data_IF_341273566689
#
_entry.id   IF_341273566689
#
_cell.length_a   1.000
_cell.length_b   1.000
_cell.length_c   1.000
_cell.angle_alpha   90.00
_cell.angle_beta   90.00
_cell.angle_gamma   90.00
#
_symmetry.space_group_name_H-M   'P 1'
#
loop_
_entity.id
_entity.type
_entity.pdbx_description
1 polymer ?
#
# COMPACT_ATOMS: atom_id res chain seq x y z
N UNK A 1 -7.93 47.07 2.33
CA UNK A 1 -9.41 46.05 2.09
C UNK A 1 -9.11 44.01 1.78
N UNK A 2 -9.03 44.49 3.01
CA UNK A 2 -9.38 42.99 3.44
C UNK A 2 -9.97 42.31 4.67
N UNK A 3 -10.04 41.17 4.97
CA UNK A 3 -10.99 39.97 6.22
C UNK A 3 -12.41 40.47 6.16
N UNK A 4 -13.69 39.98 5.62
CA UNK A 4 -14.28 39.35 5.85
C UNK A 4 -15.20 37.94 6.25
N UNK A 5 -14.42 37.55 5.28
CA UNK A 5 -14.66 35.76 4.64
C UNK A 5 -14.07 34.72 5.97
N UNK A 6 -13.01 35.08 7.06
CA UNK A 6 -12.68 34.21 8.40
C UNK A 6 -13.69 34.23 9.20
N UNK A 7 -14.52 35.57 9.60
CA UNK A 7 -15.20 35.70 10.48
C UNK A 7 -16.20 34.81 10.65
N UNK A 8 -16.77 34.42 9.22
CA UNK A 8 -18.17 33.64 8.99
C UNK A 8 -17.77 32.08 9.99
N UNK A 9 -16.25 31.96 9.86
CA UNK A 9 -16.20 30.06 9.65
C UNK A 9 -16.26 29.62 10.98
N UNK A 10 -15.11 31.13 11.97
CA UNK A 10 -15.61 30.77 13.42
C UNK A 10 -16.77 31.20 14.25
N UNK A 11 -17.73 31.59 13.73
CA UNK A 11 -19.37 31.65 14.23
C UNK A 11 -19.82 30.29 14.10
N UNK A 12 -19.83 29.01 13.32
CA UNK A 12 -20.01 27.97 12.86
C UNK A 12 -19.91 27.12 13.59
N UNK A 13 -19.16 27.34 14.53
CA UNK A 13 -18.26 25.87 15.70
C UNK A 13 -19.19 25.90 17.02
N UNK A 14 -19.80 26.64 17.23
CA UNK A 14 -20.93 27.48 18.94
C UNK A 14 -22.30 27.68 18.46
N UNK A 15 -22.64 26.36 17.27
CA UNK A 15 -23.83 25.48 17.46
C UNK A 15 -24.47 24.22 18.03
N UNK A 16 -24.40 24.01 18.80
CA UNK A 16 -24.86 22.46 19.25
C UNK A 16 -26.19 21.97 19.01
N UNK A 17 -26.42 20.92 18.52
CA UNK A 17 -27.91 20.78 18.36
C UNK A 17 -28.82 20.92 17.71
N UNK A 18 -28.17 21.65 15.93
CA UNK A 18 -29.53 21.48 15.07
C UNK A 18 -29.02 20.34 14.34
N UNK A 19 -29.76 19.40 13.71
CA UNK A 19 -29.54 18.77 12.49
C UNK A 19 -29.61 19.73 11.10
N UNK A 20 -27.79 19.37 10.63
CA UNK A 20 -27.79 20.12 9.44
C UNK A 20 -28.55 19.63 8.86
N UNK A 21 -29.97 20.76 7.84
CA UNK A 21 -30.30 20.42 6.72
C UNK A 21 -29.73 19.92 5.94
N UNK A 22 -29.80 18.88 4.87
CA UNK A 22 -29.41 18.39 3.75
C UNK A 22 -29.30 19.26 2.92
N UNK A 23 -28.73 20.13 2.17
CA UNK A 23 -28.61 20.57 1.41
C UNK A 23 -28.97 20.11 0.19
N UNK A 24 -30.29 20.56 -0.63
CA UNK A 24 -30.56 19.56 -1.51
C UNK A 24 -30.02 19.68 -2.80
N UNK A 25 -28.56 20.50 -2.69
CA UNK A 25 -27.92 20.51 -3.89
C UNK A 25 -26.86 19.78 -4.14
N UNK A 26 -26.79 18.35 -3.82
CA UNK A 26 -26.17 17.54 -4.24
C UNK A 26 -25.72 17.74 -5.72
N UNK A 27 -24.68 18.50 -5.89
CA UNK A 27 -23.72 18.73 -7.66
C UNK A 27 -23.20 17.28 -7.58
N UNK A 28 -23.83 16.65 -8.53
CA UNK A 28 -22.57 15.28 -9.17
C UNK A 28 -21.35 15.73 -9.18
N UNK A 29 -20.62 15.19 -8.19
CA UNK A 29 -18.90 15.23 -7.86
C UNK A 29 -18.13 15.06 -8.82
N UNK A 30 -19.57 13.95 -9.73
CA UNK A 30 -18.49 13.01 -11.25
C UNK A 30 -18.43 13.76 -12.21
N UNK A 31 -19.01 14.87 -12.64
CA UNK A 31 -19.11 16.25 -13.42
C UNK A 31 -18.06 16.38 -12.83
N UNK A 32 -16.96 17.12 -12.02
CA UNK A 32 -15.86 17.72 -11.70
C UNK A 32 -14.66 17.53 -12.72
N UNK A 33 -13.98 18.07 -13.09
CA UNK A 33 -12.44 18.06 -13.55
C UNK A 33 -11.59 17.74 -12.45
N UNK A 34 -10.60 16.77 -12.84
CA UNK A 34 -9.87 16.12 -12.31
C UNK A 34 -9.23 17.25 -11.38
N UNK A 35 -8.61 18.03 -11.77
CA UNK A 35 -7.54 19.09 -11.14
C UNK A 35 -8.62 19.48 -9.84
N UNK A 36 -9.93 19.78 -10.05
CA UNK A 36 -10.64 20.17 -9.17
C UNK A 36 -10.92 19.33 -7.58
N UNK A 37 -11.19 17.59 -7.75
CA UNK A 37 -11.27 16.77 -7.57
C UNK A 37 -10.16 16.24 -6.64
N UNK A 38 -8.85 16.49 -7.47
CA UNK A 38 -7.36 16.64 -6.77
C UNK A 38 -7.60 17.73 -5.60
N UNK A 39 -8.21 18.91 -5.84
CA UNK A 39 -7.89 19.61 -4.39
C UNK A 39 -8.89 19.39 -3.53
N UNK A 40 -10.06 18.75 -3.86
CA UNK A 40 -11.19 18.42 -2.85
C UNK A 40 -10.37 16.66 -1.81
N UNK A 41 -10.02 16.60 -3.06
CA UNK A 41 -9.34 14.73 -2.21
C UNK A 41 -7.68 15.11 -1.20
N UNK A 42 -7.24 16.28 -1.49
CA UNK A 42 -6.29 17.01 -0.84
C UNK A 42 -6.82 17.63 0.54
N UNK A 43 -7.83 17.79 0.97
CA UNK A 43 -8.60 18.30 2.28
C UNK A 43 -9.05 16.81 3.22
N UNK A 44 -9.83 15.97 2.33
CA UNK A 44 -10.45 14.68 2.60
C UNK A 44 -9.55 13.67 3.71
N UNK A 45 -10.05 12.84 4.24
CA UNK A 45 -9.53 11.92 5.20
C UNK A 45 -9.50 10.39 4.04
N UNK A 46 -8.89 9.67 4.64
CA UNK A 46 -9.02 8.77 4.13
C UNK A 46 -10.19 7.62 3.99
N UNK A 47 -10.98 7.65 5.11
CA UNK A 47 -12.16 7.29 4.98
C UNK A 47 -13.06 7.77 4.14
N UNK A 48 -13.59 9.64 4.14
CA UNK A 48 -14.17 10.14 3.09
C UNK A 48 -13.95 10.15 1.63
N UNK A 49 -12.10 9.71 1.37
CA UNK A 49 -11.89 9.18 -0.03
C UNK A 49 -12.54 7.70 -0.44
N UNK A 50 -12.59 6.80 0.44
CA UNK A 50 -13.20 5.21 0.15
C UNK A 50 -14.62 5.53 0.18
N UNK A 51 -15.00 6.40 0.82
CA UNK A 51 -16.72 6.55 0.58
C UNK A 51 -16.87 7.16 -1.38
N UNK A 52 -16.33 7.80 -1.39
CA UNK A 52 -16.64 8.85 -2.66
C UNK A 52 -15.94 8.01 -3.45
N UNK A 53 -14.76 6.41 -3.51
CA UNK A 53 -14.56 5.60 -4.32
C UNK A 53 -15.80 4.70 -4.72
N UNK A 54 -16.63 4.77 -4.27
CA UNK A 54 -17.99 3.63 -4.03
C UNK A 54 -19.22 4.29 -4.70
N UNK A 55 -19.56 5.35 -5.31
CA UNK A 55 -20.48 5.92 -5.43
C UNK A 55 -21.09 5.89 -6.99
N UNK A 56 -19.71 5.81 -7.50
CA UNK A 56 -20.24 5.55 -8.93
C UNK A 56 -18.68 4.82 -9.91
N UNK A 57 -18.79 4.66 -11.10
CA UNK A 57 -17.69 3.65 -11.51
C UNK A 57 -17.06 5.30 -12.33
N UNK A 58 -17.14 5.86 -12.50
CA UNK A 58 -16.26 7.52 -12.82
C UNK A 58 -15.67 7.75 -11.43
N UNK A 59 -16.39 8.20 -10.28
CA UNK A 59 -15.82 8.11 -9.66
C UNK A 59 -14.62 7.36 -9.23
N UNK A 60 -15.27 5.96 -9.26
CA UNK A 60 -14.07 4.64 -8.96
C UNK A 60 -13.01 5.04 -9.50
N UNK A 61 -12.60 5.39 -11.33
CA UNK A 61 -11.92 5.64 -11.98
C UNK A 61 -11.39 6.81 -12.10
N UNK A 62 -11.63 8.25 -11.41
CA UNK A 62 -11.31 9.21 -11.21
C UNK A 62 -10.16 9.07 -10.16
N UNK A 63 -10.49 8.97 -8.88
CA UNK A 63 -10.09 8.78 -7.90
C UNK A 63 -9.15 7.88 -7.57
N UNK A 64 -8.91 6.74 -8.34
CA UNK A 64 -7.54 6.19 -8.79
C UNK A 64 -6.80 6.49 -9.40
N UNK A 65 -6.96 7.78 -10.60
CA UNK A 65 -6.12 7.82 -11.29
C UNK A 65 -5.49 9.05 -10.06
N UNK A 66 -5.88 9.72 -9.18
CA UNK A 66 -5.58 10.66 -7.75
C UNK A 66 -4.80 9.68 -6.78
N UNK A 67 -5.03 8.67 -7.11
CA UNK A 67 -4.49 7.76 -5.65
C UNK A 67 -3.02 6.71 -6.21
N UNK A 68 -2.68 7.02 -7.68
CA UNK A 68 -1.27 7.08 -8.55
C UNK A 68 -0.76 8.05 -8.56
N UNK A 69 -1.25 9.19 -8.12
CA UNK A 69 -0.35 10.93 -7.43
C UNK A 69 0.36 10.34 -6.33
N UNK A 70 1.52 10.23 -6.40
CA UNK A 70 2.64 9.77 -5.19
C UNK A 70 2.41 10.98 -4.18
N UNK A 71 1.88 12.38 -4.10
CA UNK A 71 1.76 13.50 -3.17
C UNK A 71 0.41 12.49 -2.35
N UNK A 72 -0.65 12.70 -3.13
CA UNK A 72 -1.80 12.02 -2.41
C UNK A 72 -1.91 10.88 -1.95
N UNK A 73 -0.88 9.66 -2.62
CA UNK A 73 -0.79 8.24 -2.13
C UNK A 73 -0.23 8.02 -0.65
N UNK A 74 1.03 9.10 -0.56
CA UNK A 74 1.68 9.36 0.67
C UNK A 74 0.86 10.04 1.77
N UNK A 75 -0.19 10.87 1.33
CA UNK A 75 -0.84 11.61 2.31
C UNK A 75 -1.80 10.66 3.30
N UNK A 76 -2.22 9.80 2.21
CA UNK A 76 -3.43 8.59 2.18
C UNK A 76 -3.23 7.28 3.22
N UNK A 77 -1.40 7.41 2.46
CA UNK A 77 -0.91 5.78 3.33
C UNK A 77 -1.59 4.99 2.46
N UNK A 78 -2.09 4.96 1.04
CA UNK A 78 -2.67 3.94 0.18
C UNK A 78 -2.26 4.44 -1.63
N UNK A 79 -1.86 3.81 -2.27
CA UNK A 79 -1.81 3.74 -3.44
C UNK A 79 -2.98 2.77 -4.88
N UNK A 80 -2.94 3.15 -5.72
CA UNK A 80 -4.00 2.49 -6.28
C UNK A 80 -2.89 1.71 -7.63
N UNK A 81 -2.89 0.35 -7.73
CA UNK A 81 -2.07 -0.50 -8.55
C UNK A 81 -2.59 -1.37 -9.39
N UNK A 82 -2.45 -1.14 -11.04
CA UNK A 82 -3.17 -1.73 -12.00
C UNK A 82 -2.11 -3.02 -11.82
N UNK A 83 -3.03 -4.22 -13.21
CA UNK A 83 -2.23 -5.11 -14.21
C UNK A 83 -0.87 -5.31 -14.37
N UNK A 84 -0.20 -4.29 -13.58
CA UNK A 84 1.53 -4.59 -13.82
C UNK A 84 2.21 -5.55 -12.90
N UNK A 85 3.32 -6.11 -13.69
CA UNK A 85 4.18 -6.83 -12.93
C UNK A 85 5.29 -6.00 -11.64
N UNK A 86 4.89 -6.86 -10.37
CA UNK A 86 5.57 -6.14 -8.93
C UNK A 86 6.15 -7.51 -8.39
N UNK A 87 7.33 -7.01 -7.90
CA UNK A 87 8.23 -7.86 -6.84
C UNK A 87 7.80 -8.22 -5.81
N UNK A 88 7.67 -8.97 -5.36
CA UNK A 88 7.07 -9.73 -4.27
C UNK A 88 8.59 -10.52 -3.03
N UNK A 89 8.53 -9.91 -2.62
CA UNK A 89 9.39 -10.14 -0.83
C UNK A 89 8.90 -10.84 -0.06
N UNK A 90 9.01 -12.27 0.26
CA UNK A 90 7.89 -12.67 1.21
C UNK A 90 8.79 -12.46 2.78
N UNK A 91 8.41 -13.48 3.59
CA UNK A 91 9.07 -13.56 4.66
C UNK A 91 10.52 -14.58 4.77
N UNK A 92 11.46 -14.49 5.72
CA UNK A 92 12.53 -15.08 6.19
C UNK A 92 12.41 -16.86 5.95
N UNK A 93 12.83 -17.62 5.12
CA UNK A 93 13.07 -18.62 5.07
C UNK A 93 14.58 -19.38 5.71
N UNK A 94 14.71 -20.34 6.75
CA UNK A 94 15.41 -20.48 7.73
C UNK A 94 16.37 -21.37 6.06
N UNK A 95 17.94 -21.04 6.22
CA UNK A 95 18.74 -21.65 5.28
C UNK A 95 19.86 -22.20 6.13
N UNK A 96 20.09 -22.52 7.31
CA UNK A 96 20.73 -23.34 7.98
C UNK A 96 20.05 -24.08 9.12
N UNK A 97 20.66 -25.02 9.67
CA UNK A 97 20.07 -25.92 11.23
C UNK A 97 21.39 -26.00 12.00
N UNK A 98 21.02 -25.67 13.13
CA UNK A 98 21.79 -25.62 14.15
C UNK A 98 21.54 -27.46 15.05
N UNK A 99 22.67 -27.76 15.25
CA UNK A 99 22.54 -29.24 16.38
C UNK A 99 23.51 -29.08 17.17
N UNK A 100 23.48 -29.91 18.08
CA UNK A 100 24.43 -29.74 19.29
C UNK A 100 25.81 -29.77 19.17
N UNK A 101 26.33 -29.87 17.63
CA UNK A 101 27.31 -29.99 17.13
C UNK A 101 27.85 -29.30 16.32
N UNK A 102 26.58 -29.71 15.40
CA UNK A 102 27.32 -28.82 14.08
C UNK A 102 26.91 -27.91 13.24
N UNK A 103 26.97 -26.91 12.51
CA UNK A 103 26.07 -25.86 11.72
C UNK A 103 26.05 -26.82 9.99
N UNK A 104 25.10 -26.81 9.72
CA UNK A 104 24.36 -27.37 8.41
C UNK A 104 23.31 -26.63 7.87
N UNK A 105 24.55 -26.57 6.09
CA UNK A 105 23.70 -25.56 4.90
C UNK A 105 22.44 -26.24 4.39
N UNK A 106 20.95 -25.42 4.86
CA UNK A 106 20.12 -26.63 4.14
C UNK A 106 19.57 -25.72 2.92
N UNK A 107 19.45 -26.35 1.90
CA UNK A 107 18.50 -26.41 0.49
C UNK A 107 16.78 -25.80 1.10
N UNK A 108 16.13 -24.47 1.29
CA UNK A 108 15.06 -24.80 1.39
C UNK A 108 13.95 -25.50 0.63
N UNK A 109 13.26 -26.00 0.73
CA UNK A 109 12.04 -26.79 0.47
C UNK A 109 11.11 -25.87 -0.31
N UNK A 110 10.73 -26.19 -1.12
CA UNK A 110 9.29 -25.20 -1.81
C UNK A 110 7.90 -25.37 -1.39
N UNK A 111 7.78 -25.83 0.24
CA UNK A 111 6.91 -25.66 0.95
C UNK A 111 7.86 -25.11 1.71
N UNK A 112 8.20 -25.02 2.34
CA UNK A 112 8.93 -23.42 3.35
C UNK A 112 8.70 -22.15 2.29
N UNK A 113 8.98 -22.28 1.12
CA UNK A 113 9.29 -20.76 0.31
C UNK A 113 7.86 -20.46 -0.27
N UNK A 114 6.97 -21.33 -0.31
CA UNK A 114 5.57 -21.20 -0.91
C UNK A 114 4.57 -20.35 0.51
N UNK A 115 5.37 -20.72 1.83
CA UNK A 115 4.91 -20.43 3.02
C UNK A 115 5.40 -19.20 3.53
N UNK A 116 6.33 -18.45 2.83
CA UNK A 116 6.90 -17.55 2.87
C UNK A 116 6.12 -16.46 2.48
N UNK A 117 5.22 -16.58 1.11
CA UNK A 117 4.56 -15.60 0.54
C UNK A 117 2.86 -15.46 1.29
N UNK A 118 2.60 -16.50 2.56
CA UNK A 118 1.39 -16.60 2.97
C UNK A 118 1.20 -15.09 3.76
N UNK A 119 1.85 -14.28 4.10
CA UNK A 119 1.65 -13.05 4.91
C UNK A 119 2.86 -12.08 4.65
N UNK A 120 2.38 -10.87 5.19
CA UNK A 120 3.31 -9.90 5.14
C UNK A 120 4.54 -9.71 4.21
N UNK A 121 3.73 -9.42 2.98
CA UNK A 121 4.47 -9.39 1.83
C UNK A 121 5.03 -8.02 1.54
N UNK A 122 6.50 -8.13 0.60
CA UNK A 122 6.89 -5.98 0.67
C UNK A 122 6.64 -6.47 -0.72
N UNK A 123 6.20 -5.35 -1.34
CA UNK A 123 5.64 -5.11 -2.87
C UNK A 123 6.69 -4.01 -3.30
N UNK A 124 7.13 -4.27 -5.19
CA UNK A 124 8.57 -2.93 -4.84
C UNK A 124 8.17 -3.17 -6.70
N UNK A 125 8.07 -1.98 -6.93
CA UNK A 125 7.91 -2.04 -8.66
C UNK A 125 9.15 -1.99 -9.60
N UNK A 126 10.13 -1.93 -8.88
CA UNK A 126 11.76 -2.09 -9.30
C UNK A 126 12.43 -3.10 -8.91
N UNK A 127 12.88 -4.61 -9.64
CA UNK A 127 13.87 -5.81 -9.28
C UNK A 127 15.02 -5.45 -8.56
N UNK A 128 15.81 -4.04 -8.54
CA UNK A 128 17.18 -3.94 -8.20
C UNK A 128 16.83 -3.66 -6.83
N UNK A 129 15.72 -2.74 -6.03
CA UNK A 129 15.22 -2.37 -4.90
C UNK A 129 14.69 -3.39 -4.17
N UNK A 130 13.70 -4.57 -4.87
CA UNK A 130 13.39 -5.59 -4.11
C UNK A 130 14.64 -6.59 -3.76
N UNK A 131 15.74 -6.66 -4.91
CA UNK A 131 16.76 -7.22 -4.50
C UNK A 131 17.96 -6.80 -3.64
N UNK A 132 17.93 -5.48 -3.54
CA UNK A 132 18.80 -5.09 -1.85
C UNK A 132 17.58 -4.89 -0.69
N UNK A 133 16.24 -5.11 -0.67
CA UNK A 133 15.85 -5.65 0.35
C UNK A 133 15.64 -6.21 0.92
N UNK A 134 15.51 -7.75 -0.46
CA UNK A 134 15.81 -9.22 0.35
C UNK A 134 17.25 -9.52 0.60
N UNK A 135 18.30 -8.41 0.03
CA UNK A 135 19.87 -9.17 1.01
C UNK A 135 19.65 -7.99 2.59
N UNK A 136 19.36 -7.05 2.61
CA UNK A 136 19.44 -5.99 4.08
C UNK A 136 18.48 -6.94 4.92
N UNK A 137 17.35 -7.55 4.44
CA UNK A 137 16.75 -8.65 5.43
C UNK A 137 17.11 -9.72 5.86
N UNK A 138 18.31 -9.97 4.80
CA UNK A 138 18.78 -11.15 5.80
C UNK A 138 19.26 -11.60 6.84
N UNK A 139 19.40 -12.37 7.44
CA UNK A 139 19.71 -12.45 9.19
C UNK A 139 21.47 -13.41 9.30
N UNK A 140 22.11 -13.00 8.92
CA UNK A 140 23.72 -13.62 9.24
C UNK A 140 23.98 -14.14 11.03
N UNK A 141 24.87 -15.35 10.34
CA UNK A 141 25.44 -16.10 11.69
C UNK A 141 27.10 -15.34 11.58
N UNK A 142 27.70 -15.03 12.67
CA UNK A 142 28.87 -14.39 12.82
C UNK A 142 30.31 -15.58 12.60
N UNK A 143 29.52 -16.84 12.74
CA UNK A 143 30.65 -17.66 12.66
C UNK A 143 30.88 -18.75 11.43
N UNK A 144 30.12 -18.00 10.79
CA UNK A 144 30.67 -18.54 9.07
C UNK A 144 30.48 -17.49 7.63
N UNK A 145 30.07 -16.18 8.13
CA UNK A 145 29.16 -15.29 7.07
C UNK A 145 28.20 -15.77 6.20
N UNK A 146 27.25 -16.97 6.83
CA UNK A 146 26.35 -17.77 6.44
C UNK A 146 25.29 -16.59 6.54
N UNK A 147 24.07 -16.62 6.02
CA UNK A 147 22.36 -16.60 5.94
C UNK A 147 22.08 -17.60 6.67
N UNK A 148 21.64 -17.28 8.00
CA UNK A 148 20.96 -18.31 8.99
C UNK A 148 19.24 -18.06 8.30
N UNK A 149 18.88 -17.18 7.67
CA UNK A 149 17.69 -17.11 7.06
C UNK A 149 17.88 -16.40 6.27
N UNK A 150 17.06 -16.22 4.71
CA UNK A 150 16.72 -14.89 3.98
C UNK A 150 15.36 -15.24 3.20
N UNK A 151 14.96 -13.96 3.10
CA UNK A 151 13.57 -13.72 2.23
C UNK A 151 13.71 -14.00 0.58
N UNK A 152 12.63 -14.46 0.23
CA UNK A 152 12.44 -15.04 -1.55
C UNK A 152 11.64 -14.01 -1.85
N UNK A 153 12.59 -14.01 -3.36
CA UNK A 153 11.51 -12.76 -4.25
C UNK A 153 10.54 -13.50 -5.75
N UNK A 154 9.52 -12.64 -5.43
CA UNK A 154 8.99 -13.53 -6.95
C UNK A 154 8.09 -12.58 -7.46
N UNK A 155 8.02 -12.89 -9.00
CA UNK A 155 6.82 -12.00 -9.66
C UNK A 155 5.54 -12.30 -9.02
N UNK A 156 4.78 -11.28 -8.79
CA UNK A 156 3.50 -11.25 -8.91
C UNK A 156 2.45 -10.42 -10.01
N UNK A 157 1.62 -10.54 -10.25
CA UNK A 157 0.31 -9.62 -11.12
C UNK A 157 -0.67 -9.01 -10.30
N UNK A 158 -1.14 -8.06 -10.46
CA UNK A 158 -2.55 -7.62 -9.87
C UNK A 158 -3.57 -7.82 -10.34
N UNK A 159 -4.39 -8.89 -9.64
CA UNK A 159 -5.39 -9.26 -9.99
C UNK A 159 -6.77 -8.79 -11.05
N UNK A 160 -6.69 -7.12 -10.08
CA UNK A 160 -8.10 -6.51 -11.03
C UNK A 160 -7.04 -5.17 -10.78
N UNK A 161 -7.84 -4.50 -11.58
CA UNK A 161 -7.42 -3.06 -12.13
C UNK A 161 -7.76 -2.08 -10.75
N UNK A 162 -7.51 -1.46 -10.61
CA UNK A 162 -7.90 -0.27 -9.23
C UNK A 162 -7.80 -1.14 -7.73
N UNK A 163 -6.80 -1.73 -7.92
CA UNK A 163 -6.29 -2.41 -6.70
C UNK A 163 -5.80 -1.38 -5.98
N UNK A 164 -6.55 -1.42 -4.66
CA UNK A 164 -5.27 -0.63 -3.83
C UNK A 164 -4.57 -1.37 -3.01
N UNK A 165 -3.21 -0.61 -2.26
CA UNK A 165 -1.93 -1.25 -1.59
C UNK A 165 -1.70 -0.20 -0.66
N UNK A 166 -1.11 -0.70 0.98
CA UNK A 166 -1.17 0.42 1.55
C UNK A 166 0.42 0.23 1.60
N UNK A 167 0.70 1.54 1.69
CA UNK A 167 1.89 2.77 1.50
C UNK A 167 2.77 2.32 3.03
N UNK A 168 3.52 2.00 3.00
CA UNK A 168 4.53 2.03 4.24
C UNK A 168 6.03 2.82 3.89
N UNK A 169 6.34 3.53 4.34
CA UNK A 169 7.85 4.33 4.25
C UNK A 169 8.84 3.32 5.01
N UNK A 170 9.78 3.43 3.79
CA UNK A 170 11.20 2.31 4.47
C UNK A 170 12.22 3.49 4.05
N UNK A 171 13.05 3.42 5.25
CA UNK A 171 14.36 4.42 5.75
C UNK A 171 14.01 5.62 4.93
N UNK A 172 13.96 6.70 5.14
CA UNK A 172 13.48 7.95 4.99
C UNK A 172 13.08 8.89 3.79
N UNK A 173 13.55 7.57 2.56
CA UNK A 173 13.08 7.99 1.35
C UNK A 173 12.17 7.26 0.32
N UNK A 174 12.41 5.89 0.39
CA UNK A 174 11.64 4.95 -0.33
C UNK A 174 10.16 4.61 0.51
N UNK A 175 9.15 4.29 -0.47
CA UNK A 175 8.25 4.38 -0.05
C UNK A 175 7.87 2.57 -0.54
N UNK A 176 7.00 1.27 -0.04
CA UNK A 176 6.83 0.10 -0.18
C UNK A 176 5.65 -0.49 -0.72
N UNK A 177 5.22 -0.74 -0.96
CA UNK A 177 3.84 -1.51 -0.70
C UNK A 177 3.66 -2.41 -0.39
N UNK A 178 2.74 -3.11 0.88
CA UNK A 178 2.35 -4.07 1.76
C UNK A 178 0.76 -4.70 1.70
N UNK A 179 1.40 -5.75 2.08
CA UNK A 179 0.15 -6.84 1.81
C UNK A 179 0.24 -7.81 2.60
N UNK A 180 -1.04 -7.57 4.11
CA UNK A 180 0.03 -8.08 5.48
C UNK A 180 -1.17 -9.77 5.33
N UNK A 181 -2.39 -10.07 5.03
CA UNK A 181 -2.99 -11.02 5.01
C UNK A 181 -2.66 -12.08 3.82
N UNK A 182 -3.07 -13.47 3.89
CA UNK A 182 -3.12 -14.47 3.38
C UNK A 182 -4.41 -14.27 2.21
N UNK A 183 -5.25 -14.04 2.81
CA UNK A 183 -6.69 -13.59 2.53
C UNK A 183 -6.14 -12.07 1.53
N UNK A 184 -5.87 -11.15 2.03
CA UNK A 184 -4.94 -10.04 0.98
C UNK A 184 -4.43 -10.57 -0.50
N UNK A 185 -3.58 -10.85 -0.31
CA UNK A 185 -2.64 -11.78 -0.94
C UNK A 185 -3.28 -12.46 -2.03
N UNK A 186 -4.72 -13.46 -1.68
CA UNK A 186 -5.36 -13.95 -2.42
C UNK A 186 -6.58 -13.22 -3.70
N UNK A 187 -6.83 -11.99 -3.49
CA UNK A 187 -7.99 -11.57 -3.68
C UNK A 187 -6.97 -10.39 -4.61
N UNK A 188 -5.79 -9.96 -4.28
CA UNK A 188 -5.12 -8.98 -5.36
C UNK A 188 -4.30 -9.70 -6.01
N UNK A 189 -3.31 -10.15 -5.80
CA UNK A 189 -2.20 -10.93 -6.31
C UNK A 189 -2.37 -12.46 -7.48
N UNK A 190 -1.59 -12.40 -8.46
CA UNK A 190 -1.57 -13.81 -8.39
C UNK A 190 0.37 -13.52 -9.11
N UNK A 191 0.74 -14.79 -8.41
CA UNK A 191 1.86 -15.14 -8.54
C UNK A 191 2.21 -16.28 -10.15
N UNK A 192 3.19 -15.20 -10.65
CA UNK A 192 3.83 -15.98 -12.05
C UNK A 192 4.87 -16.71 -11.83
N UNK A 193 4.70 -17.97 -12.53
CA UNK A 193 5.31 -18.93 -12.10
C UNK A 193 5.65 -20.12 -13.53
#
# INVERSE_FOLDING_TARGET
>A
MKMKIFDSLGKLVKSKNKPMEKLKLNGDLAILPLEILKEIVSYLDLKSVLNLRTLSQEQLEKLNLLLKDEKISRKLGIVSEDMQGLFAVGQNVQCVKFTSSDLYRITPSSKAIKKSFQSNLTLFKDRSEATQYMIDQKIGTELENVAASQPYLALVTVKKPNTLFKVKKQDGTNNVLTVTSSQEITNKLKFVG
#
